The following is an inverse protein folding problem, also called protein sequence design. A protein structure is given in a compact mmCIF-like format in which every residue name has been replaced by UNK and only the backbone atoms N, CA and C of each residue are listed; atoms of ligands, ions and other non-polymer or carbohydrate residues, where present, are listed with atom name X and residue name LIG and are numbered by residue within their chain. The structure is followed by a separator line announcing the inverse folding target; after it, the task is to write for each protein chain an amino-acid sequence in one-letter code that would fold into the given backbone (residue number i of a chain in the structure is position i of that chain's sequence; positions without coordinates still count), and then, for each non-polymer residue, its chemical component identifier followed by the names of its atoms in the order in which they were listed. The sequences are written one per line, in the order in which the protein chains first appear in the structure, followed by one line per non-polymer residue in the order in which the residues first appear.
data_IF_493988949828
#
_entry.id   IF_493988949828
#
_cell.length_a   1.000
_cell.length_b   1.000
_cell.length_c   1.000
_cell.angle_alpha   90.00
_cell.angle_beta   90.00
_cell.angle_gamma   90.00
#
_symmetry.space_group_name_H-M   'P 1'
#
loop_
_entity.id
_entity.type
_entity.pdbx_description
1 polymer ?
#
# COMPACT_ATOMS: atom_id res chain seq x y z
N UNK A 1 -6.00 18.01 1.48
CA UNK A 1 -5.21 17.46 0.55
C UNK A 1 -4.69 16.33 1.79
N UNK A 2 -4.50 15.30 1.28
CA UNK A 2 -4.14 14.17 2.13
C UNK A 2 -2.75 14.39 2.74
N UNK A 3 -2.41 13.61 3.52
CA UNK A 3 -1.00 13.87 4.02
C UNK A 3 -0.93 12.41 4.67
N UNK A 4 0.47 11.47 4.27
CA UNK A 4 0.75 10.57 4.91
C UNK A 4 1.54 10.89 6.69
N UNK A 5 1.18 10.12 7.27
CA UNK A 5 1.82 10.99 8.75
C UNK A 5 3.14 10.15 9.20
N UNK A 6 3.63 9.88 8.54
CA UNK A 6 5.30 8.94 8.15
C UNK A 6 5.49 9.11 6.81
N UNK A 7 6.81 9.56 6.36
CA UNK A 7 7.56 9.82 4.92
C UNK A 7 8.16 8.22 4.60
N UNK A 8 8.13 7.56 5.54
CA UNK A 8 8.75 6.40 4.85
C UNK A 8 8.17 5.08 5.69
N UNK A 9 7.88 4.10 5.07
CA UNK A 9 7.34 2.73 5.67
C UNK A 9 8.09 1.63 5.72
N UNK A 10 8.24 1.05 6.36
CA UNK A 10 9.24 -0.35 6.17
C UNK A 10 8.73 -1.32 7.42
N UNK A 11 8.63 -2.61 6.57
CA UNK A 11 8.14 -4.19 6.59
C UNK A 11 9.21 -5.56 6.53
N UNK A 12 9.13 -6.10 7.47
CA UNK A 12 9.64 -7.39 7.04
C UNK A 12 8.86 -8.16 6.50
N UNK A 13 8.75 -8.76 5.31
CA UNK A 13 7.42 -9.83 4.78
C UNK A 13 8.71 -11.33 4.56
N UNK A 14 7.82 -12.30 5.18
CA UNK A 14 8.47 -13.70 4.78
C UNK A 14 8.38 -14.22 3.19
N UNK A 15 9.87 -14.68 2.80
CA UNK A 15 10.13 -14.69 1.08
C UNK A 15 8.67 -15.63 1.02
N UNK A 16 8.13 -16.38 1.49
CA UNK A 16 7.20 -17.51 1.26
C UNK A 16 5.56 -17.01 1.43
N UNK A 17 5.57 -15.55 1.59
CA UNK A 17 4.13 -14.87 1.96
C UNK A 17 3.30 -14.88 0.29
N UNK A 18 2.24 -15.65 0.71
CA UNK A 18 1.07 -16.35 -0.42
C UNK A 18 1.02 -15.11 -1.02
N UNK A 19 0.70 -15.36 -2.05
CA UNK A 19 -0.01 -14.54 -3.35
C UNK A 19 -1.15 -13.50 -2.75
N UNK A 20 -1.28 -12.38 -2.48
CA UNK A 20 -2.68 -11.64 -1.84
C UNK A 20 -2.46 -11.74 -0.43
N UNK A 21 -1.39 -11.77 -0.16
CA UNK A 21 -1.28 -11.82 1.49
C UNK A 21 -1.32 -10.12 1.74
N UNK A 22 -1.74 -10.02 2.97
CA UNK A 22 -1.90 -8.49 3.60
C UNK A 22 -0.42 -8.18 3.73
N UNK A 23 0.82 -6.86 3.04
CA UNK A 23 1.46 -6.76 3.31
C UNK A 23 1.73 -5.71 4.33
N UNK A 24 1.14 -4.33 3.94
CA UNK A 24 0.53 -3.45 4.85
C UNK A 24 -0.44 -2.61 4.33
N UNK A 25 -1.18 -1.77 5.43
CA UNK A 25 -1.93 -1.21 5.43
C UNK A 25 -1.66 0.46 5.32
N UNK A 26 -1.66 1.46 4.46
CA UNK A 26 -1.30 3.00 4.59
C UNK A 26 -2.41 3.67 5.20
N UNK A 27 -2.66 4.59 5.60
CA UNK A 27 -3.11 5.40 6.14
C UNK A 27 -2.94 6.94 5.78
N UNK A 28 -3.30 7.67 5.15
CA UNK A 28 -3.21 8.91 4.49
C UNK A 28 -4.70 9.66 5.34
N UNK A 29 -4.33 10.51 5.93
CA UNK A 29 -5.09 11.75 6.61
C UNK A 29 -5.64 13.04 5.66
N UNK A 30 -6.68 13.60 5.32
CA UNK A 30 -7.18 14.62 4.62
C UNK A 30 -8.03 15.11 5.88
N UNK A 31 -7.74 16.51 6.04
CA UNK A 31 -8.54 17.60 7.12
C UNK A 31 -9.91 18.20 6.33
N UNK A 32 -10.05 17.69 5.04
CA UNK A 32 -11.05 18.51 4.30
C UNK A 32 -12.28 17.51 4.78
N UNK A 33 -13.42 17.99 4.38
CA UNK A 33 -14.69 17.42 4.83
C UNK A 33 -15.78 16.83 3.40
N UNK A 34 -15.96 15.95 3.68
CA UNK A 34 -17.08 15.52 2.61
C UNK A 34 -16.42 14.51 1.29
N UNK A 35 -16.60 14.65 0.66
CA UNK A 35 -16.12 13.87 -0.88
C UNK A 35 -14.52 14.73 -1.18
N UNK A 36 -14.38 16.02 -0.91
CA UNK A 36 -12.52 16.40 -1.00
C UNK A 36 -12.03 15.87 -0.11
N UNK A 37 -12.25 15.06 1.14
CA UNK A 37 -11.69 13.84 2.07
C UNK A 37 -11.22 12.78 1.71
N UNK A 38 -11.83 12.05 0.18
CA UNK A 38 -11.85 11.12 -0.09
C UNK A 38 -10.69 10.80 -1.06
N UNK A 39 -9.88 9.84 -0.29
CA UNK A 39 -8.14 9.28 -0.42
C UNK A 39 -8.22 8.50 -1.71
N UNK A 40 -8.09 8.21 -2.22
CA UNK A 40 -7.43 7.22 -3.24
C UNK A 40 -5.71 7.02 -3.53
N UNK A 41 -5.45 5.77 -3.26
CA UNK A 41 -3.80 5.13 -3.41
C UNK A 41 -3.47 4.62 -4.32
N UNK A 42 -2.47 4.56 -5.08
CA UNK A 42 -1.83 4.35 -6.05
C UNK A 42 -0.28 4.10 -5.68
N UNK A 43 0.68 2.97 -6.50
CA UNK A 43 1.80 2.10 -6.09
C UNK A 43 2.60 2.85 -7.58
N UNK A 44 3.70 3.34 -7.19
CA UNK A 44 4.86 4.53 -8.27
C UNK A 44 4.90 2.62 -9.12
N UNK A 45 5.68 3.11 -9.89
CA UNK A 45 5.79 2.17 -11.49
C UNK A 45 7.44 1.49 -11.04
N UNK A 46 7.61 2.03 -9.67
CA UNK A 46 8.87 0.79 -9.18
C UNK A 46 8.19 -0.27 -8.54
N UNK A 47 6.71 -0.65 -8.25
CA UNK A 47 6.29 -2.03 -7.64
C UNK A 47 6.53 -2.72 -8.83
N UNK A 48 6.85 -2.73 -9.69
CA UNK A 48 7.06 -3.72 -11.28
C UNK A 48 5.71 -4.78 -10.74
N UNK A 49 4.79 -4.63 -10.67
CA UNK A 49 3.54 -5.60 -10.38
C UNK A 49 3.71 -6.50 -8.99
N UNK A 50 5.27 -6.73 -8.61
CA UNK A 50 5.27 -7.57 -6.92
C UNK A 50 4.29 -7.04 -6.16
N UNK A 51 3.85 -5.95 -5.62
CA UNK A 51 2.78 -5.52 -4.71
C UNK A 51 1.59 -4.92 -5.72
N UNK A 52 0.17 -5.02 -5.04
CA UNK A 52 -0.72 -4.32 -5.21
C UNK A 52 -1.58 -3.02 -4.06
N UNK A 53 -2.14 -2.42 -4.42
CA UNK A 53 -2.39 -1.20 -3.47
C UNK A 53 -4.21 -1.25 -3.99
N UNK A 54 -5.22 -1.39 -2.62
CA UNK A 54 -6.35 -1.44 -2.45
C UNK A 54 -6.65 0.42 -2.85
N UNK A 55 -7.30 0.64 -4.01
CA UNK A 55 -7.24 2.33 -3.93
C UNK A 55 -8.03 2.79 -2.97
N UNK A 56 -9.48 2.23 -2.29
CA UNK A 56 -10.27 3.17 -1.43
C UNK A 56 -9.54 2.74 0.33
N UNK A 57 -8.90 1.35 0.25
CA UNK A 57 -8.51 1.07 1.81
C UNK A 57 -6.77 1.73 2.04
N UNK A 58 -6.15 1.47 1.13
CA UNK A 58 -4.24 1.81 1.44
C UNK A 58 -4.20 0.09 1.50
N UNK A 59 -4.41 -0.63 1.55
CA UNK A 59 -3.95 -2.20 1.61
C UNK A 59 -3.23 -2.66 0.44
N UNK A 60 -1.92 -2.94 0.91
CA UNK A 60 -0.88 -3.62 0.36
C UNK A 60 -1.05 -4.78 0.12
N UNK A 61 -1.53 -5.14 -0.80
CA UNK A 61 -0.74 -7.14 -1.08
C UNK A 61 -0.01 -7.61 -2.12
N UNK A 62 0.33 -8.86 -1.60
CA UNK A 62 1.65 -9.58 -2.62
C UNK A 62 0.62 -9.86 -3.86
N UNK A 63 1.19 -9.22 -4.95
CA UNK A 63 0.53 -9.68 -6.63
C UNK A 63 1.44 -10.87 -6.77
N UNK A 64 2.84 -10.99 -6.57
CA UNK A 64 3.72 -12.18 -7.04
C UNK A 64 4.49 -12.63 -5.89
N UNK A 65 4.97 -13.97 -5.99
CA UNK A 65 5.93 -14.60 -5.09
C UNK A 65 7.13 -13.56 -4.80
N UNK A 66 7.47 -13.81 -3.71
CA UNK A 66 8.61 -12.99 -3.10
C UNK A 66 9.57 -13.66 -3.06
N UNK A 67 10.50 -14.41 -3.98
CA UNK A 67 11.51 -15.24 -3.91
C UNK A 67 13.03 -14.22 -3.71
N UNK A 68 13.41 -14.56 -3.07
CA UNK A 68 14.67 -14.22 -2.38
C UNK A 68 15.92 -14.92 -3.33
N UNK A 69 15.88 -15.44 -4.59
CA UNK A 69 17.25 -16.14 -5.13
C UNK A 69 17.94 -16.05 -6.40
#
# INVERSE_FOLDING_TARGET
APRFPQATYTVEVPEDLPVGALVLQLLAEDPDEGTNGQVSYYLGNESLGTFQVEPGSGRIRSAQGLDRE
#
